data_IF_266968759965
#
_entry.id   IF_266968759965
#
_cell.length_a   1.000
_cell.length_b   1.000
_cell.length_c   1.000
_cell.angle_alpha   90.00
_cell.angle_beta   90.00
_cell.angle_gamma   90.00
#
_symmetry.space_group_name_H-M   'P 1'
#
loop_
_entity.id
_entity.type
_entity.pdbx_description
1 polymer ?
#
# COMPACT_ATOMS: atom_id res chain seq x y z
N UNK A 1 0.50 -0.41 -28.05
CA UNK A 1 0.52 -1.05 -26.69
C UNK A 1 1.63 -0.56 -25.37
N UNK A 2 1.10 0.21 -24.42
CA UNK A 2 2.16 0.39 -23.88
C UNK A 2 2.73 -1.01 -22.96
N UNK A 3 3.54 -1.55 -22.68
CA UNK A 3 4.10 -3.07 -22.09
C UNK A 3 3.55 -2.12 -20.20
N UNK A 4 3.53 -3.27 -19.16
CA UNK A 4 3.00 -2.85 -17.98
C UNK A 4 4.69 -2.31 -17.42
N UNK A 5 4.59 -1.17 -17.33
CA UNK A 5 5.84 -0.79 -16.78
C UNK A 5 5.43 -0.65 -15.12
N UNK A 6 4.61 -1.39 -14.54
CA UNK A 6 4.09 -1.61 -12.95
C UNK A 6 4.28 -2.46 -12.39
N UNK A 7 4.69 -3.08 -11.44
CA UNK A 7 4.73 -4.22 -10.58
C UNK A 7 4.23 -4.20 -9.32
N UNK A 8 3.01 -4.31 -8.82
CA UNK A 8 2.74 -3.94 -7.01
C UNK A 8 2.60 -5.70 -6.48
N UNK A 9 3.46 -5.85 -5.60
CA UNK A 9 3.68 -6.72 -4.51
C UNK A 9 3.63 -6.47 -3.24
N UNK A 10 2.79 -7.51 -2.84
CA UNK A 10 2.28 -7.52 -1.39
C UNK A 10 1.06 -8.56 -1.19
N UNK A 11 0.51 -8.47 -0.13
CA UNK A 11 -0.37 -9.14 0.87
C UNK A 11 -1.66 -8.94 -0.31
N UNK A 12 -2.84 -9.91 0.24
CA UNK A 12 -4.31 -9.48 0.16
C UNK A 12 -5.14 -10.82 1.24
N UNK A 13 -5.75 -10.00 1.43
CA UNK A 13 -6.72 -10.69 2.42
C UNK A 13 -8.40 -10.50 2.59
N UNK A 14 -8.57 -10.85 3.54
CA UNK A 14 -10.51 -10.90 3.25
C UNK A 14 -10.72 -10.00 4.48
N UNK A 15 -11.13 -8.69 4.57
CA UNK A 15 -11.83 -7.88 5.43
C UNK A 15 -13.15 -8.29 5.82
N UNK A 16 -13.81 -8.52 6.87
CA UNK A 16 -15.09 -8.53 7.21
C UNK A 16 -15.44 -7.10 8.20
N UNK A 17 -16.45 -6.88 7.88
CA UNK A 17 -16.81 -5.36 7.87
C UNK A 17 -17.82 -5.71 8.23
N UNK A 18 -18.34 -5.11 9.64
CA UNK A 18 -19.55 -5.22 10.32
C UNK A 18 -20.69 -4.24 10.26
N UNK A 19 -21.91 -5.02 9.76
CA UNK A 19 -23.19 -4.47 9.38
C UNK A 19 -23.37 -3.77 11.24
N UNK A 20 -22.79 -3.92 12.19
CA UNK A 20 -23.60 -2.86 13.55
C UNK A 20 -22.05 -2.32 13.91
N UNK A 21 -22.27 -1.03 15.12
CA UNK A 21 -21.50 -0.63 15.51
C UNK A 21 -21.15 -1.52 16.86
N UNK A 22 -20.35 -1.86 17.19
CA UNK A 22 -19.61 -2.64 18.58
C UNK A 22 -19.08 -3.41 18.87
N UNK A 23 -18.48 -4.09 20.37
CA UNK A 23 -17.54 -5.07 20.62
C UNK A 23 -17.68 -6.37 19.22
N UNK A 24 -16.61 -6.36 18.86
CA UNK A 24 -16.69 -7.68 17.84
C UNK A 24 -17.05 -9.10 18.60
N UNK A 25 -17.56 -9.22 19.94
CA UNK A 25 -17.58 -10.44 21.09
C UNK A 25 -19.59 -9.85 20.72
N UNK A 26 -20.01 -8.92 19.94
CA UNK A 26 -21.82 -8.30 19.62
C UNK A 26 -22.03 -8.30 18.36
N UNK A 27 -21.15 -8.63 18.06
CA UNK A 27 -21.45 -8.36 16.18
C UNK A 27 -21.75 -9.64 15.46
N UNK A 28 -23.11 -9.91 15.01
CA UNK A 28 -24.17 -11.01 14.98
C UNK A 28 -23.60 -11.46 13.25
N UNK A 29 -23.83 -10.33 12.28
CA UNK A 29 -23.37 -10.14 10.67
C UNK A 29 -22.31 -9.38 10.12
N UNK A 30 -21.33 -9.86 9.15
CA UNK A 30 -20.36 -8.78 8.66
C UNK A 30 -20.38 -9.02 7.13
N UNK A 31 -20.55 -8.50 6.49
CA UNK A 31 -19.66 -8.21 4.85
C UNK A 31 -18.20 -8.56 4.71
N UNK A 32 -18.10 -9.35 3.90
CA UNK A 32 -16.90 -9.89 3.27
C UNK A 32 -16.54 -8.96 2.32
N UNK A 33 -15.13 -8.23 2.19
CA UNK A 33 -14.75 -7.79 1.25
C UNK A 33 -12.83 -8.50 1.18
N UNK A 34 -12.72 -7.68 -0.33
CA UNK A 34 -11.19 -8.28 -0.56
C UNK A 34 -10.63 -7.00 -0.24
N UNK A 35 -9.36 -7.00 0.63
CA UNK A 35 -8.57 -5.69 1.41
C UNK A 35 -7.05 -6.17 0.73
N UNK A 36 -6.22 -5.73 1.72
CA UNK A 36 -5.25 -5.45 1.14
C UNK A 36 -4.52 -4.62 0.50
N UNK A 37 -3.69 -3.58 1.34
CA UNK A 37 -3.20 -1.85 0.94
C UNK A 37 -2.66 -2.21 -0.47
N UNK A 38 -1.26 -2.96 -0.78
CA UNK A 38 -1.01 -3.41 -2.25
C UNK A 38 -1.80 -3.90 -3.15
N UNK A 39 -3.17 -4.95 -2.93
CA UNK A 39 -4.37 -5.39 -4.03
C UNK A 39 -4.97 -4.56 -4.21
N UNK A 40 -5.59 -3.42 -3.35
CA UNK A 40 -6.29 -2.20 -3.31
C UNK A 40 -5.25 -1.34 -4.67
N UNK A 41 -4.24 -1.12 -4.51
CA UNK A 41 -3.30 -0.38 -5.23
C UNK A 41 -3.18 -1.23 -6.52
N UNK A 42 -3.53 -2.52 -7.19
CA UNK A 42 -3.28 -3.17 -8.03
C UNK A 42 -4.66 -2.89 -8.69
N UNK A 43 -5.48 -3.14 -8.07
CA UNK A 43 -7.04 -3.00 -8.34
C UNK A 43 -7.66 -1.27 -8.93
N UNK A 44 -6.93 -0.28 -7.94
CA UNK A 44 -7.02 0.79 -8.12
C UNK A 44 -6.08 1.34 -9.63
N UNK A 45 -4.90 0.71 -10.24
CA UNK A 45 -4.15 0.95 -10.87
C UNK A 45 -5.16 0.42 -12.32
N UNK A 46 -5.69 -1.08 -12.07
CA UNK A 46 -6.51 -1.40 -13.51
C UNK A 46 -7.53 -1.00 -13.78
N UNK A 47 -8.26 -0.12 -12.61
CA UNK A 47 -9.37 0.81 -12.88
C UNK A 47 -8.72 1.92 -13.78
N UNK A 48 -7.60 2.51 -13.45
CA UNK A 48 -6.68 3.80 -14.26
C UNK A 48 -6.53 3.55 -15.80
N UNK A 49 -6.80 2.10 -15.93
CA UNK A 49 -6.38 1.31 -17.33
C UNK A 49 -4.69 0.78 -17.46
N UNK A 50 -4.09 1.48 -16.12
CA UNK A 50 -2.59 1.06 -16.23
C UNK A 50 -2.26 -0.04 -16.44
N UNK A 51 -2.70 -1.15 -16.18
CA UNK A 51 -2.85 -2.39 -16.17
C UNK A 51 -1.75 -3.37 -15.45
N UNK A 52 -1.67 -2.94 -14.01
CA UNK A 52 -0.59 -3.48 -13.40
C UNK A 52 -0.45 -5.20 -13.17
N UNK A 53 0.88 -5.63 -13.07
CA UNK A 53 1.70 -7.01 -12.30
C UNK A 53 1.30 -6.65 -11.10
N UNK A 54 0.81 -7.87 -10.32
CA UNK A 54 0.70 -8.55 -9.21
C UNK A 54 0.99 -9.52 -8.76
N UNK A 55 2.48 -9.46 -7.97
CA UNK A 55 2.95 -10.29 -7.51
C UNK A 55 2.18 -10.80 -5.58
N UNK A 56 1.44 -11.57 -5.94
CA UNK A 56 0.46 -12.28 -4.17
C UNK A 56 0.41 -13.38 -3.99
N UNK A 57 0.41 -13.89 -2.76
CA UNK A 57 0.31 -15.40 -2.01
C UNK A 57 -0.90 -15.76 -1.87
N UNK A 58 -1.39 -16.17 -2.65
CA UNK A 58 -3.04 -16.69 -2.58
C UNK A 58 -3.48 -17.76 -1.26
N UNK A 59 -4.24 -18.10 -1.08
CA UNK A 59 -4.64 -19.76 -0.21
C UNK A 59 -5.59 -20.35 -1.76
N UNK A 60 -5.28 -21.56 -1.33
CA UNK A 60 -6.48 -22.62 -1.59
C UNK A 60 -7.70 -22.95 -1.16
N UNK A 61 -7.81 -22.46 0.02
CA UNK A 61 -9.49 -22.04 0.17
C UNK A 61 -10.18 -21.59 -0.13
N UNK A 62 -11.41 -21.75 0.33
CA UNK A 62 -12.74 -20.92 -0.81
C UNK A 62 -12.59 -19.12 -0.35
N UNK A 63 -11.67 -18.68 0.88
CA UNK A 63 -11.76 -17.48 0.52
C UNK A 63 -10.40 -17.05 -0.12
N UNK A 64 -9.47 -17.88 -0.65
CA UNK A 64 -8.62 -17.27 -1.55
C UNK A 64 -8.91 -17.37 -3.02
N UNK A 65 -9.80 -18.52 -3.06
CA UNK A 65 -10.74 -18.53 -4.75
C UNK A 65 -11.55 -17.23 -4.81
N UNK A 66 -12.10 -16.96 -3.74
CA UNK A 66 -13.22 -15.41 -3.79
C UNK A 66 -12.26 -14.20 -4.41
N UNK A 67 -10.83 -14.06 -3.36
CA UNK A 67 -9.92 -13.57 -3.74
C UNK A 67 -9.24 -13.35 -5.08
N UNK A 68 -9.08 -14.68 -5.81
CA UNK A 68 -8.78 -14.59 -7.21
C UNK A 68 -9.61 -14.34 -8.22
N UNK A 69 -11.17 -14.29 -7.87
CA UNK A 69 -12.21 -13.79 -8.38
C UNK A 69 -12.12 -12.53 -8.64
N UNK A 70 -11.69 -11.85 -7.22
CA UNK A 70 -12.09 -10.11 -7.19
C UNK A 70 -10.86 -9.69 -8.11
N UNK A 71 -10.14 -10.41 -8.80
CA UNK A 71 -8.47 -9.90 -9.51
C UNK A 71 -9.23 -10.25 -10.67
N UNK A 72 -9.64 -11.13 -10.84
CA UNK A 72 -9.99 -11.27 -12.64
C UNK A 72 -11.24 -10.51 -13.05
N UNK A 73 -12.50 -10.50 -11.98
CA UNK A 73 -12.95 -9.07 -12.23
C UNK A 73 -12.34 -8.01 -13.10
N UNK A 74 -11.41 -7.53 -12.14
CA UNK A 74 -10.64 -6.17 -11.82
C UNK A 74 -9.85 -5.91 -13.03
N UNK A 75 -9.66 -7.19 -13.66
CA UNK A 75 -8.38 -7.23 -14.96
C UNK A 75 -7.34 -7.14 -14.19
N UNK A 76 -7.21 -7.69 -13.05
CA UNK A 76 -5.66 -7.83 -12.40
C UNK A 76 -5.10 -9.34 -12.94
N UNK A 77 -3.93 -9.20 -13.63
CA UNK A 77 -3.26 -10.85 -14.32
C UNK A 77 -2.68 -11.38 -13.21
N UNK A 78 -3.16 -13.03 -13.31
CA UNK A 78 -2.71 -13.78 -12.50
C UNK A 78 -1.18 -14.38 -12.68
N UNK A 79 -0.64 -14.09 -13.28
CA UNK A 79 0.91 -14.28 -13.74
C UNK A 79 1.80 -14.10 -12.86
N UNK A 80 1.61 -13.35 -11.80
CA UNK A 80 2.16 -13.36 -10.65
C UNK A 80 1.67 -14.08 -9.22
N UNK A 81 0.54 -14.51 -9.30
CA UNK A 81 -0.14 -14.94 -8.40
C UNK A 81 0.17 -16.31 -8.29
N UNK A 82 0.72 -16.80 -6.50
CA UNK A 82 0.78 -18.18 -6.24
C UNK A 82 0.00 -18.61 -5.37
N UNK A 83 -0.10 -19.67 -5.59
CA UNK A 83 -1.37 -20.67 -4.64
C UNK A 83 -0.91 -21.68 -3.40
N UNK A 84 -0.93 -21.55 -2.37
CA UNK A 84 -0.56 -22.05 -1.35
C UNK A 84 -1.72 -22.05 -0.36
N UNK A 85 -1.53 -24.21 0.26
CA UNK A 85 -1.91 -24.44 0.98
C UNK A 85 -2.53 -23.79 2.63
N UNK A 86 -1.70 -22.91 3.03
CA UNK A 86 -1.93 -21.92 4.17
C UNK A 86 -3.20 -21.14 4.48
N UNK A 87 -3.53 -20.66 5.05
CA UNK A 87 -4.82 -20.24 4.91
C UNK A 87 -5.10 -18.96 4.73
N UNK A 88 -6.05 -18.33 4.12
CA UNK A 88 -6.34 -17.19 3.54
C UNK A 88 -6.45 -16.47 5.26
N UNK A 89 -5.31 -15.00 5.18
CA UNK A 89 -5.67 -14.45 5.99
C UNK A 89 -6.71 -13.49 6.37
N UNK A 90 -7.52 -13.10 7.24
CA UNK A 90 -8.67 -12.41 8.06
C UNK A 90 -8.54 -11.37 8.90
N UNK A 91 -8.92 -10.32 8.43
CA UNK A 91 -9.10 -8.65 9.23
C UNK A 91 -10.62 -9.10 9.80
N UNK A 92 -10.50 -8.71 10.94
CA UNK A 92 -12.45 -8.08 11.49
C UNK A 92 -12.38 -6.63 11.77
N UNK A 93 -13.27 -5.89 11.16
CA UNK A 93 -12.98 -4.54 11.32
C UNK A 93 -14.33 -4.60 12.77
N UNK A 94 -13.88 -3.51 13.68
CA UNK A 94 -14.36 -3.22 14.68
C UNK A 94 -14.84 -1.38 14.75
N UNK A 95 -15.83 -0.98 15.11
CA UNK A 95 -16.07 0.42 15.38
C UNK A 95 -16.26 0.57 16.66
N UNK A 96 -15.66 1.42 17.49
CA UNK A 96 -15.82 2.02 18.42
C UNK A 96 -17.06 2.55 18.81
N UNK A 97 -16.88 3.06 20.08
CA UNK A 97 -18.44 4.66 20.67
C UNK A 97 -17.66 5.83 20.02
N UNK A 98 -16.44 5.95 19.56
CA UNK A 98 -15.91 7.48 19.29
C UNK A 98 -15.34 7.12 17.76
N UNK A 99 -16.38 6.48 16.43
CA UNK A 99 -15.64 6.00 15.55
C UNK A 99 -14.62 5.87 14.88
N UNK A 100 -13.55 5.19 16.01
CA UNK A 100 -12.18 5.06 15.72
C UNK A 100 -12.49 3.16 15.41
N UNK A 101 -11.78 3.24 13.81
CA UNK A 101 -11.99 1.33 13.28
C UNK A 101 -10.52 0.67 14.09
N UNK A 102 -10.91 -0.38 14.85
CA UNK A 102 -10.32 -1.14 15.50
C UNK A 102 -9.92 -2.38 14.19
N UNK A 103 -8.64 -3.12 14.12
CA UNK A 103 -8.48 -4.18 12.85
C UNK A 103 -8.11 -5.23 14.12
N UNK A 104 -8.75 -6.62 14.50
CA UNK A 104 -8.53 -7.71 14.54
C UNK A 104 -8.19 -8.23 13.56
N UNK A 105 -6.86 -9.01 13.39
CA UNK A 105 -5.81 -10.07 12.23
C UNK A 105 -6.03 -11.32 13.17
N UNK A 106 -6.41 -12.06 12.20
CA UNK A 106 -5.64 -13.68 12.33
C UNK A 106 -5.06 -13.68 10.77
N UNK A 107 -3.75 -13.79 11.22
CA UNK A 107 -3.20 -13.74 10.17
C UNK A 107 -1.46 -14.66 10.58
N UNK A 108 -1.86 -15.58 11.55
CA UNK A 108 -0.81 -16.32 12.15
C UNK A 108 -1.09 -17.46 10.96
N UNK A 109 0.67 -17.72 10.20
CA UNK A 109 0.95 -18.81 8.99
C UNK A 109 -0.10 -18.44 8.04
N UNK A 110 -0.30 -17.56 7.65
CA UNK A 110 -1.76 -17.19 6.45
C UNK A 110 -0.47 -17.36 5.16
N UNK A 111 -1.35 -17.36 3.98
CA UNK A 111 -0.67 -17.14 2.37
C UNK A 111 0.06 -16.13 2.15
N UNK A 112 -0.37 -15.06 2.95
CA UNK A 112 0.29 -13.56 2.91
C UNK A 112 1.21 -13.75 3.77
N UNK A 113 1.39 -14.45 4.47
CA UNK A 113 3.04 -14.19 5.27
C UNK A 113 3.93 -14.99 4.74
N UNK A 114 3.75 -16.13 3.61
CA UNK A 114 4.54 -17.14 3.13
C UNK A 114 4.72 -16.10 1.49
N UNK A 115 5.07 -14.51 1.07
CA UNK A 115 5.46 -14.76 0.02
C UNK A 115 6.02 -15.25 -0.80
N UNK A 116 5.81 -15.63 -1.91
CA UNK A 116 6.68 -16.21 -2.99
C UNK A 116 6.88 -15.11 -4.43
N UNK A 117 7.90 -14.20 -4.21
CA UNK A 117 8.68 -13.42 -5.28
C UNK A 117 9.78 -13.77 -6.12
N UNK A 118 9.99 -15.12 -6.09
CA UNK A 118 10.46 -16.06 -6.98
C UNK A 118 10.39 -16.15 -8.43
N UNK A 119 8.79 -16.02 -8.68
CA UNK A 119 8.17 -16.56 -9.32
C UNK A 119 8.09 -15.11 -10.58
N UNK A 120 8.65 -13.66 -9.90
CA UNK A 120 8.54 -12.94 -11.22
C UNK A 120 10.49 -12.56 -11.14
N UNK A 121 10.51 -12.86 -12.61
CA UNK A 121 12.18 -13.61 -12.66
C UNK A 121 12.75 -11.91 -12.93
N UNK A 122 14.07 -11.87 -13.80
CA UNK A 122 14.89 -10.74 -14.06
C UNK A 122 14.00 -10.30 -15.18
N UNK A 123 13.91 -10.69 -16.25
CA UNK A 123 13.62 -10.47 -17.57
C UNK A 123 12.13 -9.61 -17.44
N UNK A 124 11.35 -10.00 -16.31
CA UNK A 124 10.11 -9.09 -16.18
C UNK A 124 10.75 -7.57 -15.17
N UNK A 125 11.63 -8.11 -13.85
CA UNK A 125 11.95 -6.94 -13.40
C UNK A 125 12.54 -5.88 -14.67
N UNK A 126 13.41 -6.33 -15.55
CA UNK A 126 14.05 -5.57 -16.24
C UNK A 126 12.93 -4.81 -17.43
N UNK A 127 11.58 -5.05 -17.27
CA UNK A 127 10.79 -4.96 -18.33
C UNK A 127 9.54 -3.73 -17.69
N UNK A 128 9.93 -3.57 -16.19
CA UNK A 128 9.15 -2.57 -15.21
C UNK A 128 9.93 -1.47 -15.30
N UNK A 129 9.28 -0.29 -14.48
CA UNK A 129 9.39 0.90 -14.30
C UNK A 129 9.68 1.49 -12.55
N UNK A 130 8.71 -0.15 -12.48
CA UNK A 130 8.20 0.79 -11.02
C UNK A 130 7.82 -0.04 -10.43
N UNK A 131 8.16 -0.36 -9.02
CA UNK A 131 7.84 -1.81 -8.22
C UNK A 131 7.10 -1.09 -6.71
N UNK A 132 6.04 -1.05 -6.44
CA UNK A 132 5.28 -0.97 -5.67
C UNK A 132 5.16 -1.68 -4.22
N UNK A 133 5.54 -1.72 -3.35
CA UNK A 133 5.59 -2.58 -2.01
C UNK A 133 4.61 -1.83 -0.54
N UNK A 134 4.16 -2.79 0.16
CA UNK A 134 3.35 -2.08 0.85
C UNK A 134 4.23 -2.64 2.50
N UNK A 135 4.27 -2.17 3.75
CA UNK A 135 5.04 -2.62 4.71
C UNK A 135 4.23 -3.60 5.80
N UNK A 136 3.17 -4.10 5.44
CA UNK A 136 2.21 -5.29 6.21
C UNK A 136 3.20 -7.03 5.58
N UNK A 137 3.96 -7.07 4.44
CA UNK A 137 4.90 -8.18 4.12
C UNK A 137 5.92 -7.79 4.87
N UNK A 138 6.49 -6.68 5.41
CA UNK A 138 7.35 -6.55 6.36
C UNK A 138 7.30 -7.19 8.09
N UNK A 139 6.23 -7.59 8.54
CA UNK A 139 6.14 -7.84 9.60
C UNK A 139 6.37 -9.30 10.19
N UNK A 140 5.87 -9.85 8.55
CA UNK A 140 6.42 -11.31 9.17
C UNK A 140 7.60 -11.67 8.02
N UNK A 141 8.26 -13.32 8.89
CA UNK A 141 9.18 -13.97 8.04
C UNK A 141 7.60 -15.30 7.38
N UNK A 142 8.18 -15.67 6.27
CA UNK A 142 9.27 -15.45 5.22
C UNK A 142 8.82 -14.27 4.36
N UNK A 143 7.99 -13.52 4.35
CA UNK A 143 7.26 -12.62 3.44
C UNK A 143 8.40 -11.35 3.33
N UNK A 144 8.49 -11.04 4.74
CA UNK A 144 9.82 -9.86 5.26
C UNK A 144 11.08 -10.18 3.81
N UNK A 145 11.47 -11.03 4.32
CA UNK A 145 12.65 -11.58 3.71
C UNK A 145 12.99 -11.53 1.99
N UNK A 146 11.47 -12.42 1.16
CA UNK A 146 11.33 -12.16 0.03
C UNK A 146 10.71 -10.91 -0.41
N UNK A 147 10.30 -9.49 0.28
CA UNK A 147 9.85 -8.27 -0.17
C UNK A 147 11.42 -7.66 -0.60
N UNK A 148 12.09 -7.82 0.65
CA UNK A 148 13.41 -7.68 0.59
C UNK A 148 14.40 -7.95 -0.51
N UNK A 149 14.63 -9.37 -0.77
CA UNK A 149 15.11 -10.12 -2.16
C UNK A 149 14.80 -9.34 -3.21
N UNK A 150 12.92 -9.31 -3.81
CA UNK A 150 12.30 -8.59 -4.65
C UNK A 150 12.92 -6.96 -4.60
N UNK A 151 12.88 -6.05 -3.66
CA UNK A 151 13.18 -4.78 -3.88
C UNK A 151 14.94 -4.54 -4.48
N UNK A 152 15.79 -5.94 -3.51
CA UNK A 152 16.69 -5.64 -4.30
C UNK A 152 17.51 -5.61 -5.61
N UNK A 153 16.31 -6.75 -5.75
CA UNK A 153 16.64 -7.58 -7.72
C UNK A 153 15.77 -6.43 -8.56
N UNK A 154 15.09 -5.52 -8.05
CA UNK A 154 14.21 -4.45 -8.93
C UNK A 154 15.16 -3.65 -8.81
N UNK A 155 15.82 -2.99 -7.66
CA UNK A 155 16.79 -1.62 -7.71
C UNK A 155 18.17 -2.27 -8.96
N UNK A 156 18.53 -3.26 -8.53
CA UNK A 156 19.46 -3.91 -9.74
C UNK A 156 19.11 -3.53 -11.06
N UNK A 157 17.39 -4.18 -11.77
CA UNK A 157 17.03 -4.51 -12.62
C UNK A 157 16.79 -2.96 -13.12
N UNK A 158 16.94 -1.52 -12.22
CA UNK A 158 16.73 0.15 -12.54
C UNK A 158 15.27 0.60 -11.78
N UNK A 159 14.50 -0.67 -11.59
CA UNK A 159 12.70 0.04 -11.08
C UNK A 159 13.05 0.78 -10.00
N UNK A 160 12.47 1.83 -10.18
CA UNK A 160 12.07 3.00 -9.13
C UNK A 160 11.38 1.75 -7.87
N UNK A 161 11.44 2.11 -6.72
CA UNK A 161 10.97 1.35 -5.54
C UNK A 161 9.50 2.11 -4.75
N UNK A 162 8.19 2.17 -4.86
CA UNK A 162 7.33 3.13 -3.90
C UNK A 162 6.79 1.67 -3.16
N UNK A 163 7.22 2.58 -1.96
CA UNK A 163 6.89 2.38 -0.75
C UNK A 163 5.79 3.03 -0.09
N UNK A 164 4.71 2.12 0.51
CA UNK A 164 3.58 2.54 1.51
C UNK A 164 4.03 1.63 2.87
N UNK A 165 4.41 2.56 3.82
CA UNK A 165 4.31 1.48 5.56
C UNK A 165 3.06 0.82 5.71
N UNK A 166 2.04 1.64 5.68
CA UNK A 166 1.02 1.45 5.69
C UNK A 166 0.74 0.52 7.23
N UNK A 167 1.68 1.51 8.20
CA UNK A 167 2.11 0.68 9.40
C UNK A 167 0.73 0.07 10.10
N UNK A 168 0.84 -0.80 10.87
CA UNK A 168 0.12 -1.57 11.47
C UNK A 168 0.71 -2.35 12.84
N UNK A 169 0.72 -1.81 14.29
CA UNK A 169 1.69 -2.15 15.17
C UNK A 169 1.47 -3.42 15.53
N UNK A 170 -0.48 -4.05 15.42
CA UNK A 170 -0.39 -4.94 16.12
C UNK A 170 0.30 -6.55 15.49
N UNK A 171 0.82 -5.88 14.55
CA UNK A 171 1.32 -7.21 12.88
C UNK A 171 3.07 -7.50 13.74
N UNK A 172 3.24 -6.50 14.68
CA UNK A 172 4.89 -6.12 14.95
C UNK A 172 4.80 -6.81 16.23
N UNK A 173 5.96 -7.86 16.41
CA UNK A 173 6.30 -8.41 17.93
C UNK A 173 6.79 -7.40 18.89
N UNK A 174 7.45 -6.33 18.48
CA UNK A 174 8.69 -5.20 18.84
C UNK A 174 8.93 -4.13 18.11
N UNK A 175 8.05 -3.04 18.73
CA UNK A 175 8.36 -1.76 18.13
C UNK A 175 9.58 -1.56 17.51
N UNK A 176 10.79 -2.08 18.25
CA UNK A 176 12.16 -1.70 17.82
C UNK A 176 12.67 -2.56 16.65
N UNK A 177 12.35 -3.98 16.65
CA UNK A 177 11.41 -4.20 14.96
C UNK A 177 11.20 -3.68 13.95
N UNK A 178 10.31 -3.28 14.17
CA UNK A 178 9.13 -2.61 13.29
C UNK A 178 10.12 -1.13 13.02
N UNK A 179 10.32 -0.67 13.82
CA UNK A 179 11.57 0.67 13.32
C UNK A 179 12.77 0.21 12.39
N UNK A 180 13.14 -0.67 12.86
CA UNK A 180 15.04 -0.81 12.00
C UNK A 180 14.21 -1.60 10.52
N UNK A 181 13.01 -2.36 10.64
CA UNK A 181 12.88 -2.64 9.62
C UNK A 181 12.40 -1.79 8.51
N UNK A 182 11.70 -0.36 9.22
CA UNK A 182 10.70 0.48 7.65
C UNK A 182 12.12 1.32 7.40
N UNK A 183 13.30 1.94 8.71
CA UNK A 183 14.33 2.45 8.36
C UNK A 183 15.01 1.53 6.99
N UNK A 184 15.23 0.32 7.10
CA UNK A 184 15.86 -0.69 5.32
C UNK A 184 15.31 -0.63 4.53
N UNK A 185 13.91 -0.42 4.47
CA UNK A 185 13.29 -0.15 3.23
C UNK A 185 12.98 0.78 3.08
N UNK A 186 12.72 2.33 3.71
CA UNK A 186 13.17 3.73 3.33
C UNK A 186 14.49 3.64 2.45
N UNK A 187 16.10 3.27 3.22
CA UNK A 187 17.24 3.41 2.35
C UNK A 187 17.24 2.76 0.71
N UNK A 188 16.22 2.06 0.48
CA UNK A 188 15.93 1.09 -0.61
C UNK A 188 14.49 1.90 -1.29
N UNK A 189 14.16 2.90 -1.17
CA UNK A 189 12.57 3.66 -1.39
C UNK A 189 13.18 5.01 -2.28
N UNK A 190 12.76 5.12 -3.51
CA UNK A 190 12.09 6.15 -4.07
C UNK A 190 11.31 6.88 -4.46
N UNK A 191 10.37 6.50 -3.69
CA UNK A 191 9.07 7.53 -3.87
C UNK A 191 8.41 6.61 -2.42
N UNK A 192 7.99 7.32 -1.31
CA UNK A 192 7.39 6.86 -0.42
C UNK A 192 5.96 7.51 0.04
N UNK A 193 4.86 6.90 -0.16
CA UNK A 193 3.57 7.75 0.57
C UNK A 193 3.78 7.52 2.03
N UNK A 194 3.10 8.27 2.82
CA UNK A 194 3.29 8.20 4.14
C UNK A 194 2.06 8.85 4.84
N UNK A 195 1.64 8.77 5.76
CA UNK A 195 0.75 9.48 6.79
C UNK A 195 2.08 9.27 8.17
N UNK A 196 1.52 10.77 9.03
CA UNK A 196 2.22 10.57 9.95
C UNK A 196 1.74 9.61 10.86
N UNK A 197 0.56 9.42 11.13
CA UNK A 197 0.48 7.82 11.89
C UNK A 197 0.67 6.59 11.09
N UNK A 198 2.07 6.09 10.43
CA UNK A 198 2.33 5.51 9.78
C UNK A 198 3.67 5.34 10.84
N UNK A 199 3.96 6.61 11.16
CA UNK A 199 5.48 6.07 11.90
C UNK A 199 5.50 6.95 13.27
N UNK A 200 4.13 7.17 13.85
CA UNK A 200 3.87 7.50 15.61
C UNK A 200 4.51 6.12 16.38
N UNK A 201 4.06 4.70 16.25
CA UNK A 201 4.69 3.94 16.62
C UNK A 201 6.29 3.42 16.38
N UNK A 202 6.93 4.45 15.65
CA UNK A 202 8.47 4.41 15.65
C UNK A 202 9.15 5.43 16.32
N UNK A 203 10.47 5.22 16.54
CA UNK A 203 11.51 5.81 16.82
C UNK A 203 11.74 7.23 16.11
N UNK A 204 11.16 7.17 14.93
CA UNK A 204 11.13 8.78 13.82
C UNK A 204 10.38 9.76 14.34
N UNK A 205 10.79 10.31 14.70
CA UNK A 205 9.94 11.75 15.52
C UNK A 205 8.68 12.34 14.35
N UNK A 206 7.78 12.14 14.93
CA UNK A 206 6.35 13.04 13.97
C UNK A 206 6.29 14.31 14.43
N UNK A 207 7.06 14.94 15.22
CA UNK A 207 6.82 15.93 15.89
C UNK A 207 7.49 16.80 15.42
N UNK A 208 6.90 17.57 14.91
CA UNK A 208 6.96 18.73 13.97
C UNK A 208 5.31 19.34 13.59
N UNK A 209 5.61 20.97 13.79
CA UNK A 209 4.54 22.36 13.30
C UNK A 209 5.77 22.14 12.01
N UNK A 210 5.34 21.80 10.65
CA UNK A 210 5.91 22.27 9.86
C UNK A 210 6.97 21.11 8.73
N UNK A 211 7.98 21.54 7.84
CA UNK A 211 8.89 20.48 7.20
C UNK A 211 9.30 19.60 7.09
N UNK A 212 9.98 19.95 8.69
CA UNK A 212 11.02 18.74 9.79
C UNK A 212 10.37 16.94 9.27
N UNK A 213 8.96 17.08 9.48
CA UNK A 213 8.81 15.51 9.57
C UNK A 213 8.84 14.71 8.22
N UNK A 214 8.68 15.23 6.85
CA UNK A 214 8.98 15.14 5.77
C UNK A 214 10.28 15.27 5.46
N UNK A 215 11.10 16.32 5.75
CA UNK A 215 12.69 15.93 5.42
C UNK A 215 13.43 14.92 6.08
N UNK A 216 13.09 14.46 7.62
CA UNK A 216 13.30 13.42 7.77
C UNK A 216 13.80 12.19 7.53
N UNK A 217 12.18 11.84 6.96
CA UNK A 217 11.75 10.70 6.26
C UNK A 217 12.90 11.05 4.55
N UNK A 218 12.87 12.21 3.65
CA UNK A 218 13.88 11.92 2.45
C UNK A 218 15.19 11.76 3.33
N UNK A 219 15.72 12.50 4.60
CA UNK A 219 17.33 11.80 5.25
C UNK A 219 17.42 10.62 5.08
N UNK A 220 16.37 9.74 5.04
CA UNK A 220 16.10 8.15 5.13
C UNK A 220 16.69 7.30 3.90
N UNK A 221 16.29 8.34 3.16
CA UNK A 221 16.48 7.48 1.36
C UNK A 221 15.08 8.15 0.58
N UNK A 222 14.41 7.94 0.33
CA UNK A 222 13.23 8.52 -0.38
C UNK A 222 13.99 9.89 -1.25
N UNK A 223 13.60 10.10 -1.95
CA UNK A 223 13.54 11.21 -3.36
C UNK A 223 12.58 12.12 -3.10
N UNK A 224 11.33 11.20 -3.21
CA UNK A 224 10.04 12.12 -3.39
C UNK A 224 9.04 11.32 -1.80
N UNK A 225 8.56 12.04 -1.12
CA UNK A 225 7.59 11.86 0.03
C UNK A 225 6.70 12.18 -0.47
N UNK A 226 5.36 11.66 -0.64
CA UNK A 226 3.89 11.96 -1.09
C UNK A 226 3.19 11.36 1.02
N UNK A 227 3.02 12.85 1.28
CA UNK A 227 2.60 12.86 2.64
C UNK A 227 0.53 12.92 2.62
N UNK A 228 0.13 12.09 3.17
CA UNK A 228 -1.40 12.14 2.74
C UNK A 228 -1.86 13.08 4.20
N UNK A 229 -3.13 13.86 4.32
CA UNK A 229 -2.97 14.48 5.21
C UNK A 229 -4.56 14.56 5.49
N UNK A 230 -5.07 13.42 5.33
CA UNK A 230 -6.89 12.98 5.34
C UNK A 230 -7.23 14.32 4.48
N UNK A 231 -8.41 15.09 5.30
CA UNK A 231 -9.53 15.87 4.37
C UNK A 231 -8.65 17.04 4.33
N UNK A 232 -7.60 17.56 4.94
CA UNK A 232 -6.38 18.52 4.18
C UNK A 232 -5.60 18.36 2.67
N UNK A 233 -6.16 17.23 2.37
CA UNK A 233 -5.33 16.28 1.16
C UNK A 233 -3.88 15.93 0.97
N UNK A 234 -3.16 16.27 0.27
CA UNK A 234 -2.03 15.92 0.44
C UNK A 234 -0.56 16.82 -0.17
N UNK A 235 0.56 16.56 0.50
CA UNK A 235 1.72 17.31 0.29
C UNK A 235 2.77 16.32 -0.51
N UNK A 236 3.40 16.55 -1.48
CA UNK A 236 4.84 16.35 -2.20
C UNK A 236 5.87 17.08 -1.96
N UNK A 237 6.88 16.00 -1.25
CA UNK A 237 8.38 16.90 -0.99
C UNK A 237 9.34 15.88 -1.66
N UNK A 238 9.95 16.83 -2.37
CA UNK A 238 11.10 16.44 -3.47
C UNK A 238 12.61 16.77 -2.97
N UNK A 239 13.46 15.98 -3.27
CA UNK A 239 14.96 16.62 -3.57
C UNK A 239 15.36 16.73 -4.99
N UNK A 240 16.38 17.07 -4.86
CA UNK A 240 17.33 17.85 -6.19
C UNK A 240 17.51 16.27 -6.90
N UNK A 241 17.93 15.25 -6.40
CA UNK A 241 18.08 13.90 -7.23
C UNK A 241 16.46 13.32 -7.73
N UNK A 242 15.66 13.96 -7.40
CA UNK A 242 14.03 13.51 -8.21
C UNK A 242 13.85 14.03 -9.53
N UNK A 243 13.10 13.29 -10.04
CA UNK A 243 12.71 13.57 -11.53
C UNK A 243 12.21 15.18 -11.52
N UNK A 244 11.52 15.52 -10.21
CA UNK A 244 10.62 16.85 -9.89
C UNK A 244 11.59 17.79 -9.83
N UNK A 245 13.10 17.68 -9.52
CA UNK A 245 14.15 18.27 -8.78
C UNK A 245 13.38 18.89 -7.28
N UNK A 246 14.35 19.84 -6.77
CA UNK A 246 13.85 20.23 -5.07
C UNK A 246 12.50 21.00 -5.44
N UNK A 247 11.67 20.68 -4.17
CA UNK A 247 10.68 21.57 -4.05
C UNK A 247 9.51 20.73 -3.16
N UNK A 248 8.56 21.64 -3.35
CA UNK A 248 7.26 21.03 -2.14
C UNK A 248 6.08 21.65 -2.87
N UNK A 249 5.09 20.58 -2.74
CA UNK A 249 3.94 20.88 -3.33
C UNK A 249 2.82 20.69 -2.51
N UNK A 250 1.11 21.46 -2.57
CA UNK A 250 0.43 20.99 -1.79
C UNK A 250 -0.79 20.89 -2.77
N UNK A 251 -1.57 20.04 -2.22
CA UNK A 251 -3.12 20.16 -2.98
C UNK A 251 -3.96 19.87 -1.96
N UNK A 252 -5.26 20.59 -1.71
CA UNK A 252 -6.24 20.59 -0.03
C UNK A 252 -7.18 19.39 -0.21
N UNK A 253 -7.04 18.82 -1.29
CA UNK A 253 -7.97 17.60 -1.32
C UNK A 253 -9.23 18.14 -2.27
N UNK A 254 -10.28 16.98 -2.40
CA UNK A 254 -11.94 17.79 -2.93
C UNK A 254 -12.68 17.38 -1.95
N UNK A 255 -13.40 17.85 -1.39
CA UNK A 255 -14.78 18.02 -0.94
C UNK A 255 -15.41 16.81 -1.45
N UNK A 256 -15.84 16.28 -0.96
CA UNK A 256 -16.68 15.02 -1.51
C UNK A 256 -18.12 14.27 0.02
N UNK A 257 -18.91 13.88 -0.14
CA UNK A 257 -19.66 12.79 0.69
C UNK A 257 -19.09 11.79 0.94
N UNK A 258 -18.43 11.62 1.32
CA UNK A 258 -17.65 10.00 1.90
C UNK A 258 -18.34 9.53 2.42
N UNK A 259 -18.81 8.31 2.04
CA UNK A 259 -19.65 6.76 2.62
C UNK A 259 -18.63 6.16 3.95
N UNK A 260 -17.76 5.65 2.58
CA UNK A 260 -16.08 4.73 3.54
C UNK A 260 -14.86 5.40 2.95
N UNK A 261 -14.41 5.97 4.02
CA UNK A 261 -12.71 6.34 3.61
C UNK A 261 -11.45 4.91 3.55
N UNK A 262 -12.34 3.94 3.68
CA UNK A 262 -11.34 2.68 3.71
C UNK A 262 -10.77 2.46 2.40
N UNK A 263 -9.02 2.36 2.21
CA UNK A 263 -8.85 2.24 1.07
C UNK A 263 -8.76 3.42 0.44
N UNK A 264 -8.97 5.08 1.11
CA UNK A 264 -8.60 5.90 0.53
C UNK A 264 -7.29 6.81 0.15
N UNK A 265 -6.56 5.99 0.96
CA UNK A 265 -4.92 6.16 0.82
C UNK A 265 -4.09 5.41 -0.14
N UNK A 266 -4.83 3.94 -0.60
CA UNK A 266 -4.20 3.27 -1.33
C UNK A 266 -4.78 3.24 -2.49
N UNK A 267 -6.03 4.15 -3.08
CA UNK A 267 -6.72 4.82 -3.99
C UNK A 267 -5.84 5.88 -4.31
N UNK A 268 -5.11 6.78 -3.29
CA UNK A 268 -4.12 8.01 -3.66
C UNK A 268 -2.70 7.59 -4.25
N UNK A 269 -2.73 6.43 -3.92
CA UNK A 269 -1.01 5.57 -4.20
C UNK A 269 -1.75 5.61 -5.85
N UNK A 270 -2.45 4.88 -6.16
CA UNK A 270 -2.73 4.07 -7.39
C UNK A 270 -2.95 5.52 -8.44
N UNK A 271 -3.49 6.30 -8.15
CA UNK A 271 -3.53 7.52 -8.66
C UNK A 271 -2.07 8.18 -9.13
N UNK A 272 -1.47 8.71 -8.05
CA UNK A 272 -0.20 8.94 -7.71
C UNK A 272 1.07 7.97 -9.24
N UNK A 273 0.72 7.06 -8.40
CA UNK A 273 1.79 6.05 -9.45
C UNK A 273 0.95 6.39 -10.96
N UNK A 274 0.16 6.45 -11.46
CA UNK A 274 -0.27 6.58 -12.33
C UNK A 274 0.25 7.42 -13.24
N UNK A 275 -0.14 8.81 -12.59
CA UNK A 275 0.41 9.88 -13.32
C UNK A 275 2.16 9.60 -13.12
N UNK A 276 2.76 9.38 -12.23
CA UNK A 276 4.30 9.35 -12.14
C UNK A 276 4.36 8.77 -13.16
N UNK A 277 4.11 7.40 -13.83
CA UNK A 277 4.16 6.27 -14.85
C UNK A 277 4.19 6.81 -16.27
N UNK A 278 3.17 8.13 -16.01
CA UNK A 278 2.81 9.04 -17.55
C UNK A 278 4.27 9.98 -17.71
N UNK A 279 4.89 10.47 -16.52
CA UNK A 279 5.84 11.80 -16.41
C UNK A 279 4.97 12.78 -15.75
N UNK A 280 4.38 12.34 -14.77
CA UNK A 280 2.95 13.93 -14.66
C UNK A 280 3.83 14.59 -13.90
N UNK A 281 3.79 16.05 -13.87
CA UNK A 281 4.00 17.03 -13.10
C UNK A 281 3.74 16.94 -11.36
N UNK A 282 4.67 17.43 -10.33
CA UNK A 282 4.22 17.01 -8.99
C UNK A 282 3.13 17.47 -8.84
N UNK A 283 2.26 19.38 -9.06
CA UNK A 283 1.20 19.52 -8.82
C UNK A 283 -0.16 18.69 -9.30
N UNK A 284 -0.13 17.97 -10.83
CA UNK A 284 -0.81 17.48 -12.21
C UNK A 284 -1.20 16.35 -11.34
N UNK A 285 0.12 15.51 -10.21
CA UNK A 285 0.23 13.96 -9.59
C UNK A 285 -0.58 14.30 -8.09
N UNK A 286 -0.24 15.84 -7.71
CA UNK A 286 -0.80 15.76 -6.24
C UNK A 286 -2.49 15.90 -7.12
N UNK A 287 -3.13 16.52 -7.97
CA UNK A 287 -4.44 16.34 -8.24
C UNK A 287 -5.33 15.62 -8.52
N UNK A 288 -4.59 14.70 -9.52
CA UNK A 288 -5.19 13.38 -9.73
C UNK A 288 -5.16 12.29 -8.86
N UNK A 289 -3.93 12.52 -7.85
CA UNK A 289 -4.15 11.43 -7.08
C UNK A 289 -5.02 11.70 -6.09
N UNK A 290 -5.27 13.16 -5.50
CA UNK A 290 -6.70 13.50 -4.39
C UNK A 290 -7.79 13.41 -5.39
N UNK A 291 -8.22 13.40 -6.44
CA UNK A 291 -9.00 13.16 -6.80
C UNK A 291 -9.60 11.39 -7.06
N UNK A 292 -8.57 10.69 -7.26
CA UNK A 292 -8.98 9.27 -7.40
C UNK A 292 -9.49 9.15 -5.96
N UNK A 293 -8.91 9.60 -4.93
CA UNK A 293 -8.95 9.16 -3.63
C UNK A 293 -10.10 9.62 -2.93
N UNK A 294 -10.62 10.66 -3.41
CA UNK A 294 -12.26 11.36 -3.19
C UNK A 294 -12.86 10.55 -4.07
N UNK A 295 -13.10 9.95 -4.82
CA UNK A 295 -13.74 9.10 -6.20
C UNK A 295 -13.80 7.66 -4.68
N UNK A 296 -12.86 7.34 -4.33
CA UNK A 296 -13.03 6.08 -3.64
C UNK A 296 -13.34 5.97 -2.42
N UNK A 297 -14.50 7.05 -1.91
CA UNK A 297 -14.44 7.42 -0.71
C UNK A 297 -16.04 7.31 -0.84
N UNK A 298 -16.62 7.53 -1.92
CA UNK A 298 -18.07 7.88 -2.42
C UNK A 298 -18.63 6.75 -2.74
N UNK A 299 -17.88 5.72 -3.15
CA UNK A 299 -18.47 4.29 -3.28
C UNK A 299 -18.07 3.39 -1.79
N UNK A 300 -19.35 2.99 -1.64
CA UNK A 300 -19.72 2.24 -0.65
C UNK A 300 -19.49 0.38 -0.63
#
# INVERSE_FOLDING_TARGET
MTERSILVAGEMLVDFIPHATGSLASVETFDRRAGGAPANVAVGLARLDTRPWFCTTLSTDPFGAFLADRLDREGVPDRFVTRVDNATALAFVSHGADADREFSFHRERTADTVLQTDVVDTATLSAVDWLVVGGVTLSAEPSRSATFELVDRAKEAGCRIVFDPNTRPKLWSKADDMTLTLERMLRRTDVLKATREDFEPTAISTDDSGDGFADRLLGKGPEIVLLTEGTAGARAIATDGSAWGRGEWHHAGYEVEAVDTTGAGDAFLAGAIASLAEGGEPTETLAFANAVAALATTDG
#
